data_IF_586773860960
#
_entry.id   IF_586773860960
#
_cell.length_a   1.000
_cell.length_b   1.000
_cell.length_c   1.000
_cell.angle_alpha   90.00
_cell.angle_beta   90.00
_cell.angle_gamma   90.00
#
_symmetry.space_group_name_H-M   'P 1'
#
loop_
_entity.id
_entity.type
_entity.pdbx_description
1 polymer ?
#
# COMPACT_ATOMS: atom_id res chain seq x y z
N UNK A 1 -9.99 -15.38 -9.45
CA UNK A 1 -8.70 -15.09 -8.93
C UNK A 1 -9.73 -14.48 -7.93
N UNK A 2 -9.71 -15.01 -6.91
CA UNK A 2 -11.00 -14.82 -5.60
C UNK A 2 -10.15 -14.88 -3.74
N UNK A 3 -9.20 -14.78 -4.07
CA UNK A 3 -8.12 -14.75 -2.90
C UNK A 3 -7.65 -13.50 -2.58
N UNK A 4 -7.66 -12.69 -2.87
CA UNK A 4 -6.68 -11.40 -2.63
C UNK A 4 -6.83 -10.23 -1.83
N UNK A 5 -8.94 -10.20 -1.05
CA UNK A 5 -8.81 -9.34 0.02
C UNK A 5 -9.12 -10.23 1.58
N UNK A 6 -8.23 -10.61 2.12
CA UNK A 6 -8.39 -10.72 3.29
C UNK A 6 -9.59 -9.69 4.34
N UNK A 7 -10.50 -9.98 4.61
CA UNK A 7 -11.63 -8.85 5.30
C UNK A 7 -11.04 -8.88 7.22
N UNK A 8 -10.17 -7.83 7.72
CA UNK A 8 -9.72 -7.89 8.78
C UNK A 8 -11.01 -8.16 9.62
N UNK A 9 -12.10 -7.80 9.71
CA UNK A 9 -13.12 -8.39 10.68
C UNK A 9 -13.58 -9.88 10.97
N UNK A 10 -13.27 -11.00 9.90
CA UNK A 10 -13.44 -12.46 10.03
C UNK A 10 -12.16 -12.83 10.43
N UNK A 11 -10.74 -11.82 9.93
CA UNK A 11 -9.00 -12.62 10.74
C UNK A 11 -10.06 -12.56 12.47
N UNK A 12 -9.96 -11.47 12.88
CA UNK A 12 -10.48 -11.37 14.45
C UNK A 12 -11.36 -12.29 14.91
N UNK A 13 -12.44 -12.12 14.41
CA UNK A 13 -13.68 -13.03 14.74
C UNK A 13 -12.74 -14.71 14.71
N UNK A 14 -12.19 -15.34 13.91
CA UNK A 14 -11.73 -16.52 14.10
C UNK A 14 -10.62 -16.56 14.96
N UNK A 15 -10.10 -15.60 15.35
CA UNK A 15 -8.93 -15.61 15.87
C UNK A 15 -9.59 -15.36 17.72
N UNK A 16 -10.78 -14.93 17.78
CA UNK A 16 -11.56 -14.85 18.93
C UNK A 16 -11.93 -16.19 19.44
N UNK A 17 -12.34 -16.97 18.27
CA UNK A 17 -12.93 -18.14 18.37
C UNK A 17 -11.99 -19.29 18.89
N UNK A 18 -10.70 -18.87 18.31
CA UNK A 18 -9.71 -19.90 18.22
C UNK A 18 -9.17 -19.82 20.45
N UNK A 19 -8.76 -19.03 20.57
CA UNK A 19 -8.94 -18.44 21.81
C UNK A 19 -9.76 -18.88 22.99
N UNK A 20 -11.38 -19.13 22.50
CA UNK A 20 -12.42 -19.36 22.97
C UNK A 20 -11.76 -21.06 23.48
N UNK A 21 -11.83 -21.61 21.99
CA UNK A 21 -11.80 -23.02 22.28
C UNK A 21 -10.94 -23.70 22.89
N UNK A 22 -9.12 -22.64 22.70
CA UNK A 22 -8.38 -23.29 23.76
C UNK A 22 -8.37 -23.09 24.86
N UNK A 23 -9.05 -21.85 25.22
CA UNK A 23 -9.40 -21.49 26.85
C UNK A 23 -10.39 -22.45 27.85
N UNK A 24 -11.28 -23.32 26.47
CA UNK A 24 -12.16 -24.58 27.01
C UNK A 24 -11.40 -25.87 26.90
N UNK A 25 -10.59 -26.18 26.05
CA UNK A 25 -9.86 -27.43 26.07
C UNK A 25 -8.52 -27.62 26.46
N UNK A 26 -7.62 -26.24 27.11
CA UNK A 26 -7.05 -26.26 27.80
C UNK A 26 -6.71 -25.50 28.98
N UNK A 27 -7.68 -25.46 30.06
CA UNK A 27 -7.68 -23.98 31.14
C UNK A 27 -6.13 -24.13 31.83
N UNK A 28 -5.52 -24.95 32.16
CA UNK A 28 -4.05 -24.96 32.62
C UNK A 28 -2.98 -25.10 31.89
N UNK A 29 -2.97 -24.82 30.53
CA UNK A 29 -2.11 -24.38 29.75
C UNK A 29 -2.11 -22.79 29.28
N UNK A 30 -1.08 -22.50 29.74
CA UNK A 30 -0.56 -21.11 29.45
C UNK A 30 -0.69 -20.32 27.80
N UNK A 31 -1.27 -21.43 27.25
CA UNK A 31 -1.86 -21.53 25.64
C UNK A 31 -2.97 -20.20 25.28
N UNK A 32 -3.94 -20.40 26.07
CA UNK A 32 -4.70 -19.01 26.21
C UNK A 32 -4.44 -18.18 26.44
N UNK A 33 -3.18 -17.63 27.12
CA UNK A 33 -2.80 -16.53 27.07
C UNK A 33 -2.42 -15.74 25.57
N UNK A 34 -1.65 -16.81 25.29
CA UNK A 34 -0.62 -16.62 23.92
C UNK A 34 -1.66 -15.87 22.96
N UNK A 35 -2.72 -17.01 22.80
CA UNK A 35 -4.10 -17.09 21.74
C UNK A 35 -4.70 -15.54 22.08
N UNK A 36 -4.74 -15.14 23.35
CA UNK A 36 -4.82 -14.00 23.42
C UNK A 36 -4.17 -12.66 23.16
N UNK A 37 -2.89 -12.82 23.07
CA UNK A 37 -1.83 -11.82 22.60
C UNK A 37 -1.64 -11.92 20.95
N UNK A 38 -2.04 -13.06 20.50
CA UNK A 38 -2.48 -13.33 19.00
C UNK A 38 -3.84 -12.27 18.23
N UNK A 39 -4.81 -12.44 19.34
CA UNK A 39 -6.00 -11.51 18.97
C UNK A 39 -5.85 -10.13 19.47
N UNK A 40 -5.21 -9.60 20.39
CA UNK A 40 -4.75 -8.14 20.24
C UNK A 40 -4.13 -7.95 19.40
N UNK A 41 -2.74 -8.76 18.38
CA UNK A 41 -1.75 -8.36 17.42
C UNK A 41 -2.70 -8.04 16.60
N UNK A 42 -3.73 -8.93 16.12
CA UNK A 42 -4.43 -8.88 15.32
C UNK A 42 -5.63 -7.99 15.10
N UNK A 43 -5.70 -7.24 15.82
CA UNK A 43 -6.76 -5.70 16.18
C UNK A 43 -5.57 -4.59 15.75
N UNK A 44 -4.52 -5.21 15.98
CA UNK A 44 -3.88 -3.77 16.22
C UNK A 44 -3.17 -3.41 14.51
N UNK A 45 -3.11 -4.87 13.93
CA UNK A 45 -2.65 -5.10 12.65
C UNK A 45 -4.01 -4.29 11.73
N UNK A 46 -5.12 -4.61 11.98
CA UNK A 46 -5.74 -4.07 11.33
C UNK A 46 -6.94 -2.63 11.53
N UNK A 47 -6.48 -1.97 12.80
CA UNK A 47 -6.28 -0.43 12.84
C UNK A 47 -5.10 0.28 12.04
N UNK A 48 -4.06 -0.15 11.91
CA UNK A 48 -3.09 0.11 11.22
C UNK A 48 -3.43 -0.07 9.69
N UNK A 49 -3.77 -1.03 9.13
CA UNK A 49 -4.12 -1.06 7.86
C UNK A 49 -4.99 -0.51 7.87
N UNK A 50 -6.01 0.27 8.43
CA UNK A 50 -7.33 1.18 8.27
C UNK A 50 -6.60 2.14 8.15
N UNK A 51 -5.95 2.73 8.88
CA UNK A 51 -5.30 4.40 8.64
C UNK A 51 -4.40 4.63 7.58
N UNK A 52 -3.63 3.27 7.21
CA UNK A 52 -2.94 3.36 5.75
C UNK A 52 -3.92 3.18 4.64
N UNK A 53 -5.17 3.18 4.82
CA UNK A 53 -6.20 2.66 3.65
C UNK A 53 -6.67 4.97 3.74
N UNK A 54 -6.00 5.70 4.51
CA UNK A 54 -6.33 6.96 4.19
C UNK A 54 -6.20 7.65 2.38
N UNK A 55 -7.13 8.30 1.95
CA UNK A 55 -6.44 8.49 1.12
C UNK A 55 -5.14 10.12 0.91
N UNK A 56 -3.97 9.70 0.42
CA UNK A 56 -2.83 11.17 0.24
C UNK A 56 -2.96 12.41 -0.34
N UNK A 57 -4.48 13.01 0.53
CA UNK A 57 -4.84 14.49 -0.50
C UNK A 57 -4.16 15.15 -0.98
N UNK A 58 -2.99 15.07 -0.54
CA UNK A 58 -1.25 16.49 -0.94
C UNK A 58 -1.04 16.07 -2.60
N UNK A 59 -1.10 14.85 -2.61
CA UNK A 59 -0.69 14.53 -4.14
C UNK A 59 -1.45 14.65 -4.98
N UNK A 60 -2.86 14.21 -4.57
CA UNK A 60 -3.63 15.01 -5.49
C UNK A 60 -4.00 16.49 -6.03
N UNK A 61 -3.63 17.22 -4.99
CA UNK A 61 -3.70 18.70 -4.56
C UNK A 61 -2.47 19.05 -6.19
N UNK A 62 -1.37 18.30 -5.97
CA UNK A 62 -0.15 18.33 -6.96
C UNK A 62 -0.88 17.85 -8.43
N UNK A 63 -1.38 17.07 -8.57
CA UNK A 63 -1.40 16.28 -10.07
C UNK A 63 -2.48 17.54 -10.52
N UNK A 64 -3.29 17.74 -9.43
CA UNK A 64 -4.80 18.79 -10.09
C UNK A 64 -4.21 20.04 -10.43
N UNK A 65 -2.88 20.34 -9.80
CA UNK A 65 -1.80 21.65 -9.73
C UNK A 65 -1.30 21.22 -11.44
N UNK A 66 -0.24 20.93 -11.21
CA UNK A 66 0.42 20.16 -12.61
C UNK A 66 -0.23 20.05 -13.91
N UNK A 67 -1.53 19.77 -13.87
CA UNK A 67 -2.59 19.27 -14.97
C UNK A 67 -3.18 21.01 -15.08
N UNK A 68 -3.80 21.75 -14.01
CA UNK A 68 -3.96 23.01 -14.36
C UNK A 68 -3.05 23.97 -14.79
N UNK A 69 -1.63 23.79 -14.15
CA UNK A 69 -0.41 24.68 -15.22
C UNK A 69 -0.38 24.22 -16.67
N UNK A 70 -0.10 23.08 -17.04
CA UNK A 70 0.17 22.83 -18.26
C UNK A 70 -1.63 23.03 -19.32
N UNK A 71 -2.15 23.08 -18.70
CA UNK A 71 -3.27 23.98 -19.76
C UNK A 71 -3.40 25.30 -20.06
N UNK A 72 -2.75 26.01 -18.66
CA UNK A 72 -2.83 27.48 -18.41
C UNK A 72 -1.00 27.89 -19.41
N UNK A 73 -0.40 26.95 -19.05
CA UNK A 73 0.55 27.35 -20.46
C UNK A 73 0.43 27.19 -21.76
N UNK A 74 -0.69 26.13 -21.78
CA UNK A 74 -0.97 26.09 -23.53
C UNK A 74 -2.33 26.88 -24.21
N UNK A 75 -2.61 27.36 -23.21
CA UNK A 75 -3.52 28.58 -23.30
C UNK A 75 -2.94 30.15 -23.34
N UNK A 76 -1.98 30.02 -22.48
CA UNK A 76 -0.94 31.44 -22.77
C UNK A 76 -0.01 31.40 -23.90
N UNK A 77 0.44 30.09 -24.45
CA UNK A 77 1.05 29.95 -25.71
C UNK A 77 0.15 30.37 -26.81
N UNK A 78 -0.91 29.54 -27.06
CA UNK A 78 -1.76 30.34 -27.77
C UNK A 78 -2.42 31.75 -28.13
N UNK A 79 -2.10 32.23 -27.12
CA UNK A 79 -2.54 33.96 -27.28
C UNK A 79 -0.94 34.99 -27.22
N UNK A 80 0.17 33.94 -27.05
CA UNK A 80 1.32 34.78 -27.64
C UNK A 80 1.67 34.59 -28.70
N UNK A 81 1.76 32.77 -29.67
CA UNK A 81 2.36 33.50 -31.03
C UNK A 81 1.02 33.62 -31.99
N UNK A 82 1.24 34.33 -33.12
CA UNK A 82 0.43 34.83 -33.85
C UNK A 82 0.28 33.71 -34.77
N UNK A 83 -0.73 33.51 -34.86
CA UNK A 83 -1.11 32.00 -35.69
C UNK A 83 -0.99 32.78 -37.50
N UNK A 84 -1.21 33.96 -37.72
CA UNK A 84 -1.57 34.62 -38.63
C UNK A 84 -0.46 34.46 -39.94
N UNK A 85 0.61 33.26 -39.90
CA UNK A 85 1.98 33.34 -40.94
C UNK A 85 2.03 31.63 -41.53
N UNK A 86 0.81 30.76 -41.20
CA UNK A 86 1.31 29.45 -41.74
C UNK A 86 0.18 29.41 -43.13
N UNK A 87 -0.30 30.72 -43.27
CA UNK A 87 -0.79 30.77 -44.84
C UNK A 87 -0.07 30.87 -46.00
N UNK A 88 1.23 30.32 -45.74
CA UNK A 88 1.83 30.35 -47.06
C UNK A 88 1.67 28.92 -47.11
N UNK A 89 1.43 28.43 -49.50
CA UNK A 89 0.64 27.44 -49.56
C UNK A 89 2.35 26.45 -50.05
N UNK A 90 2.35 25.44 -49.42
CA UNK A 90 2.51 24.41 -50.26
C UNK A 90 1.70 23.12 -49.62
N UNK A 91 1.76 22.13 -50.82
CA UNK A 91 0.46 21.20 -51.15
C UNK A 91 0.64 19.99 -50.83
N UNK A 92 -0.52 19.29 -50.02
CA UNK A 92 -0.58 17.83 -49.19
C UNK A 92 0.51 17.50 -48.14
N UNK A 93 1.23 18.04 -48.03
CA UNK A 93 2.15 17.10 -47.19
C UNK A 93 2.38 18.30 -45.94
N UNK A 94 1.74 19.56 -45.64
CA UNK A 94 1.62 20.33 -44.97
C UNK A 94 0.08 19.81 -44.06
N UNK A 95 -0.78 19.37 -44.81
CA UNK A 95 -1.75 19.02 -44.25
C UNK A 95 -1.41 17.35 -43.44
N UNK A 96 -0.81 16.66 -43.95
CA UNK A 96 -0.01 15.40 -43.26
C UNK A 96 0.56 16.13 -41.81
N UNK A 97 1.30 17.21 -41.82
CA UNK A 97 1.70 17.63 -41.11
C UNK A 97 1.36 18.11 -39.48
N UNK A 98 0.52 18.66 -40.22
CA UNK A 98 -0.38 19.50 -38.98
C UNK A 98 -1.19 18.33 -38.42
N UNK A 99 -1.54 17.05 -38.83
CA UNK A 99 -2.35 15.74 -38.96
C UNK A 99 -1.42 15.20 -37.55
N UNK A 100 -0.22 14.83 -38.30
CA UNK A 100 1.19 14.36 -37.39
C UNK A 100 1.58 15.18 -35.95
N UNK A 101 1.44 16.71 -36.08
CA UNK A 101 1.49 17.49 -34.58
C UNK A 101 0.12 17.45 -33.73
N UNK A 102 -0.87 17.14 -33.99
CA UNK A 102 -1.73 17.36 -33.11
C UNK A 102 -1.39 15.82 -32.69
N UNK A 103 -1.69 14.96 -33.68
CA UNK A 103 -1.38 13.39 -33.29
C UNK A 103 -0.64 12.98 -32.02
N UNK A 104 0.67 13.59 -32.20
CA UNK A 104 1.87 13.46 -31.52
C UNK A 104 1.50 14.09 -30.08
N UNK A 105 1.19 15.70 -30.32
CA UNK A 105 0.58 16.42 -28.86
C UNK A 105 -0.47 15.43 -28.44
N UNK A 106 -1.45 14.67 -29.21
CA UNK A 106 -2.35 14.05 -28.24
C UNK A 106 -1.69 13.15 -27.65
N UNK A 107 -0.75 12.19 -28.17
CA UNK A 107 -0.15 11.45 -27.76
C UNK A 107 0.44 11.68 -26.69
N UNK A 108 1.26 12.60 -26.57
CA UNK A 108 2.61 13.40 -25.23
C UNK A 108 1.21 13.42 -24.25
N UNK A 109 0.79 13.91 -24.58
CA UNK A 109 -0.74 15.06 -23.42
C UNK A 109 -1.35 13.04 -22.66
N UNK A 110 -1.71 12.38 -23.40
CA UNK A 110 -2.26 11.30 -22.54
C UNK A 110 -1.44 10.22 -21.95
N UNK A 111 0.21 10.16 -22.53
CA UNK A 111 1.37 9.64 -22.28
C UNK A 111 1.79 10.42 -21.01
N UNK A 112 1.83 11.86 -20.96
CA UNK A 112 1.77 12.35 -20.04
C UNK A 112 0.83 12.45 -18.51
N UNK A 113 -0.47 12.61 -19.19
CA UNK A 113 -1.26 11.67 -17.75
C UNK A 113 -1.00 10.50 -17.40
N UNK A 114 -0.87 10.05 -18.00
CA UNK A 114 -1.43 7.97 -17.64
C UNK A 114 0.35 8.00 -16.35
N UNK A 115 1.44 9.02 -17.28
CA UNK A 115 2.66 8.84 -16.64
C UNK A 115 2.48 9.15 -15.23
N UNK A 116 1.83 10.91 -14.86
CA UNK A 116 1.61 11.45 -13.36
C UNK A 116 0.42 10.68 -13.06
N UNK A 117 -0.46 9.38 -13.12
CA UNK A 117 -1.61 8.73 -12.66
C UNK A 117 -0.53 7.44 -11.88
N UNK A 118 0.49 7.00 -13.31
CA UNK A 118 1.05 5.69 -12.50
C UNK A 118 2.27 6.23 -11.83
N UNK A 119 2.72 7.37 -11.35
CA UNK A 119 3.92 7.87 -10.44
C UNK A 119 3.04 7.90 -9.30
N UNK A 120 2.17 8.59 -9.14
CA UNK A 120 1.07 8.18 -8.16
C UNK A 120 0.97 7.14 -7.09
N UNK A 121 0.76 5.91 -8.34
CA UNK A 121 0.98 4.71 -7.91
C UNK A 121 2.01 4.08 -7.36
N UNK A 122 2.95 4.41 -7.68
CA UNK A 122 4.71 4.08 -7.61
C UNK A 122 4.88 4.45 -6.50
N UNK A 123 4.46 5.91 -6.38
CA UNK A 123 5.06 6.99 -4.65
C UNK A 123 4.11 6.56 -3.49
N UNK A 124 3.38 6.02 -3.80
CA UNK A 124 2.44 5.48 -2.69
C UNK A 124 3.36 3.96 -2.21
N UNK A 125 3.37 3.21 -3.26
CA UNK A 125 3.64 1.43 -2.64
C UNK A 125 5.65 1.86 -2.41
N UNK A 126 5.90 2.88 -2.59
CA UNK A 126 7.30 3.13 -2.11
C UNK A 126 7.59 3.74 -0.81
N UNK A 127 6.70 4.63 -0.67
CA UNK A 127 6.38 5.04 0.63
C UNK A 127 5.70 3.82 1.84
N UNK A 128 4.56 2.94 1.34
CA UNK A 128 4.29 2.29 2.16
C UNK A 128 5.35 0.89 2.08
N UNK A 129 6.05 0.46 1.27
CA UNK A 129 7.70 -0.32 1.60
C UNK A 129 8.26 0.31 2.21
N UNK A 130 8.52 2.03 2.14
CA UNK A 130 9.70 2.53 3.11
C UNK A 130 9.10 2.20 4.53
N UNK A 131 7.53 2.51 4.85
CA UNK A 131 7.08 2.21 6.10
C UNK A 131 7.11 0.93 6.69
N UNK A 132 6.78 -0.32 5.54
CA UNK A 132 6.85 -1.98 6.40
C UNK A 132 8.29 -2.10 6.05
N UNK A 133 9.32 -2.01 5.56
CA UNK A 133 10.69 -3.03 5.85
C UNK A 133 11.26 -2.20 6.89
N UNK A 134 10.83 -0.97 7.56
CA UNK A 134 11.75 -0.29 8.50
C UNK A 134 10.75 -0.07 9.64
N UNK A 135 9.68 -1.21 9.80
CA UNK A 135 8.97 -1.56 11.02
C UNK A 135 9.13 -2.22 12.21
N UNK A 136 9.58 -1.23 13.41
CA UNK A 136 9.26 -1.65 14.73
C UNK A 136 8.63 -2.62 14.70
N UNK A 137 7.44 -2.62 14.37
CA UNK A 137 5.91 -3.95 14.64
C UNK A 137 6.38 -5.12 14.39
N UNK A 138 7.43 -4.97 13.09
CA UNK A 138 7.82 -6.53 12.27
C UNK A 138 8.86 -6.53 13.24
N UNK A 139 10.02 -5.68 13.61
CA UNK A 139 11.22 -6.32 14.51
C UNK A 139 10.41 -6.95 15.90
N UNK A 140 9.07 -6.24 16.75
CA UNK A 140 8.83 -6.48 18.12
C UNK A 140 7.72 -7.70 17.61
N UNK A 141 7.05 -8.15 16.41
CA UNK A 141 6.69 -9.48 15.73
C UNK A 141 7.53 -10.15 15.92
N UNK A 142 8.69 -9.95 15.18
CA UNK A 142 10.01 -11.59 15.49
C UNK A 142 10.30 -11.37 16.94
N UNK A 143 10.19 -10.52 17.70
CA UNK A 143 11.20 -10.57 18.90
C UNK A 143 9.90 -11.50 20.00
N UNK A 144 8.89 -11.35 19.38
CA UNK A 144 7.72 -11.98 20.24
C UNK A 144 8.13 -13.49 20.07
N UNK A 145 7.69 -13.62 18.86
CA UNK A 145 7.76 -14.98 18.68
C UNK A 145 9.25 -15.85 18.81
N UNK A 146 10.57 -15.08 19.07
CA UNK A 146 11.90 -15.42 19.35
C UNK A 146 11.29 -15.83 21.14
N UNK A 147 10.89 -14.77 21.87
CA UNK A 147 10.47 -14.82 22.95
C UNK A 147 9.50 -15.93 23.63
N UNK A 148 8.59 -16.28 22.82
CA UNK A 148 7.62 -17.35 23.07
C UNK A 148 8.20 -18.86 22.86
N UNK A 149 9.15 -19.24 21.72
CA UNK A 149 9.82 -20.12 21.45
C UNK A 149 11.02 -20.33 22.79
N UNK A 150 11.90 -19.65 23.46
CA UNK A 150 12.85 -19.78 23.80
C UNK A 150 11.65 -20.00 25.52
N UNK A 151 10.57 -19.07 25.41
CA UNK A 151 9.71 -19.71 26.90
C UNK A 151 9.31 -21.08 26.96
N UNK A 152 8.85 -21.45 25.83
CA UNK A 152 8.87 -22.64 25.79
C UNK A 152 9.34 -24.04 25.78
N UNK A 153 10.54 -23.87 25.28
CA UNK A 153 11.79 -24.36 24.87
C UNK A 153 12.70 -24.88 26.49
N UNK A 154 12.46 -23.13 27.31
CA UNK A 154 12.42 -23.57 28.60
C UNK A 154 11.84 -24.06 29.58
N UNK A 155 10.41 -24.15 29.51
CA UNK A 155 9.31 -24.95 29.75
C UNK A 155 9.05 -26.29 29.65
N UNK A 156 9.41 -26.75 28.70
CA UNK A 156 9.74 -28.22 28.18
C UNK A 156 11.09 -28.99 28.54
N UNK A 157 12.00 -27.94 29.24
CA UNK A 157 13.42 -28.79 29.75
C UNK A 157 13.10 -28.51 31.13
N UNK A 158 12.41 -28.23 31.81
CA UNK A 158 11.91 -28.19 33.42
C UNK A 158 10.97 -29.36 33.49
N UNK A 159 10.14 -29.69 32.69
CA UNK A 159 9.28 -30.44 33.29
C UNK A 159 10.30 -31.76 32.63
N UNK A 160 11.32 -32.16 31.48
CA UNK A 160 11.81 -33.49 31.71
C UNK A 160 13.08 -33.63 32.92
N UNK A 161 13.33 -32.65 33.13
CA UNK A 161 13.82 -32.65 34.75
C UNK A 161 13.13 -33.16 35.70
N UNK A 162 11.84 -32.41 36.34
CA UNK A 162 11.18 -32.77 36.79
C UNK A 162 10.65 -34.64 37.03
N UNK A 163 10.74 -34.69 35.84
CA UNK A 163 10.62 -36.38 35.45
C UNK A 163 11.38 -36.94 35.93
N UNK A 164 12.82 -36.79 35.56
CA UNK A 164 13.41 -37.73 35.27
C UNK A 164 14.48 -37.31 37.12
N UNK A 165 14.08 -36.71 37.74
CA UNK A 165 14.26 -36.43 39.53
C UNK A 165 13.62 -37.23 39.64
N UNK A 166 12.19 -38.04 39.47
CA UNK A 166 11.16 -38.67 40.08
C UNK A 166 11.42 -40.31 40.12
#
# INVERSE_FOLDING_TARGET
MRYRTLDPELIIETAERLEERIGERFPEAGLRGVAGELVSLSRDLARAAKELEAPIWWLRTLIVGAFVAGVLVFLFVGTVLPLDRISGADDAVQSVQGIEATINTVILAVLGFLALISTEERIKIAALFAQSVNDDVVVDGVNDIENLSSNLSRKIWQKITLIENR
#
